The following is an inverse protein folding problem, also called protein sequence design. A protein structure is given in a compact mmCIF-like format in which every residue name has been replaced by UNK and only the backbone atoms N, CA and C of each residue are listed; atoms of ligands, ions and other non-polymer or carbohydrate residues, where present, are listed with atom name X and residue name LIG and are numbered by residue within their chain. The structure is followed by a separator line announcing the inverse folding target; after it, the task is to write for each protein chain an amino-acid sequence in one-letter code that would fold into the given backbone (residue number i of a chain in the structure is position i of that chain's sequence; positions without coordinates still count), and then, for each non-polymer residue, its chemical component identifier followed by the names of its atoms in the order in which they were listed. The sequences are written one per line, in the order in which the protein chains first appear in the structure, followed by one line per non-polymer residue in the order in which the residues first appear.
data_IF_119859007296
#
_entry.id   IF_119859007296
#
_cell.length_a   1.000
_cell.length_b   1.000
_cell.length_c   1.000
_cell.angle_alpha   90.00
_cell.angle_beta   90.00
_cell.angle_gamma   90.00
#
_symmetry.space_group_name_H-M   'P 1'
#
loop_
_entity.id
_entity.type
_entity.pdbx_description
1 polymer ?
#
# COMPACT_ATOMS: atom_id res chain seq x y z
N UNK A 1 -9.10 -19.94 -5.70
CA UNK A 1 -7.59 -19.35 -5.88
C UNK A 1 -8.24 -17.86 -4.48
N UNK A 2 -7.22 -17.77 -3.48
CA UNK A 2 -7.47 -17.09 -2.78
C UNK A 2 -6.28 -15.62 -2.50
N UNK A 3 -7.41 -14.50 -2.46
CA UNK A 3 -6.35 -13.42 -2.91
C UNK A 3 -6.19 -12.67 -1.67
N UNK A 4 -5.10 -12.23 -1.56
CA UNK A 4 -4.77 -10.94 -0.49
C UNK A 4 -4.93 -9.80 -1.05
N UNK A 5 -5.93 -8.87 -1.09
CA UNK A 5 -6.10 -7.53 -1.61
C UNK A 5 -5.64 -6.28 -0.77
N UNK A 6 -4.72 -5.86 -0.43
CA UNK A 6 -4.20 -4.06 0.41
C UNK A 6 -4.46 -3.29 0.29
N UNK A 7 -4.90 -2.50 1.17
CA UNK A 7 -4.97 -1.58 0.36
C UNK A 7 -4.49 -0.02 1.39
N UNK A 8 -4.15 0.73 0.83
CA UNK A 8 -3.47 1.89 2.09
C UNK A 8 -4.66 2.90 2.29
N UNK A 9 -4.17 2.71 3.62
CA UNK A 9 -5.36 3.72 3.91
C UNK A 9 -5.37 5.33 4.98
N UNK A 10 -4.17 5.99 4.05
CA UNK A 10 -3.85 7.25 4.23
C UNK A 10 -4.48 8.34 3.58
N UNK A 11 -5.65 7.98 2.71
CA UNK A 11 -6.80 8.65 2.46
C UNK A 11 -7.47 7.90 1.98
N UNK A 12 -8.17 8.37 1.00
CA UNK A 12 -10.06 8.15 0.52
C UNK A 12 -9.94 7.30 -0.57
N UNK A 13 -8.90 8.01 -1.27
CA UNK A 13 -8.83 7.52 -2.89
C UNK A 13 -9.14 6.03 -3.31
N UNK A 14 -7.40 5.59 -2.18
CA UNK A 14 -7.59 4.16 -2.12
C UNK A 14 -9.07 3.60 -1.60
N UNK A 15 -9.41 3.92 -0.53
CA UNK A 15 -10.62 3.21 -0.28
C UNK A 15 -11.61 3.06 -1.82
N UNK A 16 -12.09 4.39 -2.54
CA UNK A 16 -12.70 4.29 -3.33
C UNK A 16 -12.73 3.44 -4.29
N UNK A 17 -11.56 2.96 -5.15
CA UNK A 17 -10.94 2.21 -5.71
C UNK A 17 -11.43 1.06 -5.64
N UNK A 18 -11.04 0.72 -4.36
CA UNK A 18 -11.34 -0.69 -3.48
C UNK A 18 -12.59 -1.27 -3.59
N UNK A 19 -14.13 -0.29 -3.55
CA UNK A 19 -15.18 -0.60 -3.35
C UNK A 19 -15.57 -0.80 -5.00
N UNK A 20 -14.95 -0.18 -6.13
CA UNK A 20 -15.28 -0.60 -7.24
C UNK A 20 -14.58 -1.92 -7.63
N UNK A 21 -13.38 -1.80 -7.28
CA UNK A 21 -12.60 -3.63 -7.51
C UNK A 21 -12.66 -4.54 -7.11
N UNK A 22 -12.94 -4.60 -5.72
CA UNK A 22 -13.82 -5.60 -4.67
C UNK A 22 -14.83 -6.72 -5.30
N UNK A 23 -16.10 -6.02 -5.23
CA UNK A 23 -17.07 -6.50 -6.16
C UNK A 23 -16.55 -7.41 -7.41
N UNK A 24 -15.70 -7.13 -8.20
CA UNK A 24 -15.51 -7.42 -9.28
C UNK A 24 -14.36 -8.96 -8.73
N UNK A 25 -13.48 -9.04 -8.21
CA UNK A 25 -12.58 -9.72 -7.72
C UNK A 25 -13.38 -10.96 -6.98
N UNK A 26 -14.64 -10.42 -6.40
CA UNK A 26 -15.76 -11.43 -5.20
C UNK A 26 -15.83 -12.57 -6.04
N UNK A 27 -16.29 -11.88 -7.43
CA UNK A 27 -16.87 -13.32 -8.57
C UNK A 27 -16.22 -14.31 -8.68
N UNK A 28 -14.40 -13.52 -8.62
CA UNK A 28 -13.73 -14.88 -9.36
C UNK A 28 -12.79 -15.69 -8.00
N UNK A 29 -13.10 -14.99 -6.99
CA UNK A 29 -11.79 -15.51 -6.01
C UNK A 29 -12.54 -15.04 -4.48
N UNK A 30 -11.80 -16.28 -3.38
CA UNK A 30 -11.86 -16.10 -2.31
C UNK A 30 -11.45 -14.46 -1.81
N UNK A 31 -11.12 -13.34 -1.80
CA UNK A 31 -10.46 -11.86 -1.24
C UNK A 31 -11.37 -11.66 -0.03
N UNK A 32 -9.35 -11.50 1.07
CA UNK A 32 -9.03 -11.62 1.85
C UNK A 32 -8.77 -9.67 1.98
N UNK A 33 -9.53 -9.00 2.40
CA UNK A 33 -8.84 -7.53 2.64
C UNK A 33 -7.80 -7.08 3.89
N UNK A 34 -6.75 -6.52 3.71
CA UNK A 34 -5.31 -6.05 4.29
C UNK A 34 -5.88 -4.27 4.17
N UNK A 35 -5.73 -3.52 5.31
CA UNK A 35 -6.14 -2.44 5.37
C UNK A 35 -4.75 -1.57 6.41
N UNK A 36 -4.05 -1.07 5.62
CA UNK A 36 -2.85 -0.55 6.57
C UNK A 36 -2.90 0.93 6.79
N UNK A 37 -2.78 1.64 7.54
CA UNK A 37 -2.97 3.62 8.03
C UNK A 37 -4.28 3.55 9.12
N UNK A 38 -4.28 4.78 9.37
CA UNK A 38 -5.01 5.09 10.76
C UNK A 38 -6.08 5.89 10.22
N UNK A 39 -5.73 6.69 8.71
CA UNK A 39 -6.30 8.25 8.21
C UNK A 39 -8.13 7.92 7.48
N UNK A 40 -8.44 6.77 7.21
CA UNK A 40 -9.78 6.47 6.60
C UNK A 40 -10.64 6.76 7.61
N UNK A 41 -11.99 7.74 6.71
CA UNK A 41 -12.61 7.79 7.23
C UNK A 41 -13.84 7.47 6.60
N UNK A 42 -13.76 6.78 5.65
CA UNK A 42 -14.74 6.04 5.10
C UNK A 42 -14.41 4.90 4.80
N UNK A 43 -15.54 4.31 5.36
CA UNK A 43 -15.75 2.83 5.36
C UNK A 43 -15.53 1.57 4.14
N UNK A 44 -15.11 1.01 4.45
CA UNK A 44 -15.59 -0.20 3.18
C UNK A 44 -16.78 -1.25 3.65
N UNK A 45 -17.82 -1.50 3.02
CA UNK A 45 -18.52 -2.04 3.24
C UNK A 45 -18.24 -3.88 3.25
N UNK A 46 -17.10 -4.31 3.61
CA UNK A 46 -16.44 -5.76 3.53
C UNK A 46 -15.66 -6.18 4.84
N UNK A 47 -16.06 -7.05 5.42
CA UNK A 47 -14.43 -8.06 6.58
C UNK A 47 -13.85 -7.23 5.97
N UNK A 48 -12.73 -6.79 7.25
CA UNK A 48 -11.22 -6.05 6.76
C UNK A 48 -10.81 -7.28 7.91
N UNK A 49 -9.76 -8.53 7.03
CA UNK A 49 -9.19 -9.33 7.77
C UNK A 49 -8.16 -9.04 8.52
N UNK A 50 -6.76 -8.07 8.15
CA UNK A 50 -6.00 -6.83 8.54
C UNK A 50 -6.33 -6.00 8.80
N UNK A 51 -5.66 -5.09 10.03
CA UNK A 51 -5.85 -3.99 9.99
C UNK A 51 -4.43 -3.49 10.63
N UNK A 52 -3.88 -3.28 10.00
CA UNK A 52 -2.34 -2.94 10.27
C UNK A 52 -2.29 -0.98 9.87
N UNK A 53 -1.25 -0.46 10.68
CA UNK A 53 -1.19 0.56 11.02
C UNK A 53 0.32 1.00 10.10
N UNK A 54 1.20 0.18 9.26
CA UNK A 54 1.68 0.38 8.13
C UNK A 54 2.65 1.94 8.66
N UNK A 55 3.63 2.33 7.50
CA UNK A 55 4.42 3.46 7.53
C UNK A 55 3.20 4.34 7.77
N UNK A 56 3.55 5.77 8.82
CA UNK A 56 2.70 6.79 9.26
C UNK A 56 4.04 8.06 8.37
N UNK A 57 3.42 8.78 7.75
CA UNK A 57 3.85 9.71 7.11
C UNK A 57 2.93 10.82 7.82
N UNK A 58 3.70 12.04 8.24
CA UNK A 58 3.37 13.25 9.02
C UNK A 58 3.70 14.18 8.58
N UNK A 59 2.74 14.58 7.53
CA UNK A 59 2.43 16.08 7.00
C UNK A 59 2.96 17.27 7.89
N UNK A 60 3.77 18.01 7.36
CA UNK A 60 3.94 19.18 8.52
C UNK A 60 3.24 20.29 7.45
N UNK A 61 2.93 21.22 8.30
CA UNK A 61 2.27 22.12 8.11
C UNK A 61 2.31 23.10 6.42
N UNK A 62 3.60 22.85 5.89
CA UNK A 62 3.98 23.48 4.12
C UNK A 62 3.60 22.32 3.32
N UNK A 63 2.71 21.55 3.82
CA UNK A 63 2.43 20.23 2.74
C UNK A 63 3.43 19.08 2.38
N UNK A 64 4.52 19.34 2.85
CA UNK A 64 5.57 18.31 3.09
C UNK A 64 5.53 16.98 3.85
N UNK A 65 6.76 16.26 3.98
CA UNK A 65 6.88 15.11 4.80
C UNK A 65 7.50 15.77 5.87
N UNK A 66 7.14 16.16 7.46
CA UNK A 66 7.85 16.28 8.20
C UNK A 66 8.71 14.76 8.72
N UNK A 67 10.01 14.88 8.27
CA UNK A 67 10.72 13.45 8.63
C UNK A 67 11.25 13.26 10.44
N UNK A 68 11.61 14.34 10.61
CA UNK A 68 11.70 14.09 12.19
C UNK A 68 10.25 13.49 12.89
N UNK A 69 9.02 14.53 12.67
CA UNK A 69 7.97 13.91 13.33
C UNK A 69 7.41 12.17 12.91
N UNK A 70 7.78 12.39 11.71
CA UNK A 70 7.34 10.80 10.68
C UNK A 70 8.52 9.70 11.65
N UNK A 71 9.91 10.29 12.21
CA UNK A 71 10.53 9.24 12.59
C UNK A 71 10.50 9.07 14.25
N UNK A 72 9.98 9.86 14.40
CA UNK A 72 9.10 9.83 16.22
C UNK A 72 8.15 9.46 16.07
N UNK A 73 6.98 9.14 15.62
CA UNK A 73 5.35 8.64 15.27
C UNK A 73 5.73 7.14 14.94
N UNK A 74 7.05 7.30 13.40
CA UNK A 74 7.14 6.18 12.89
C UNK A 74 8.01 4.49 13.99
N UNK A 75 6.77 3.91 14.20
CA UNK A 75 6.85 2.73 14.97
C UNK A 75 7.86 1.84 14.20
N UNK A 76 8.83 1.98 13.79
CA UNK A 76 9.95 1.12 12.71
C UNK A 76 9.84 -0.64 13.49
N UNK A 77 9.87 -0.60 14.34
CA UNK A 77 9.73 -1.76 15.13
C UNK A 77 8.78 -2.54 14.97
N UNK A 78 7.33 -1.68 15.00
CA UNK A 78 6.16 -2.33 14.69
C UNK A 78 5.66 -2.66 13.47
N UNK A 79 6.53 -1.93 12.16
CA UNK A 79 6.59 -1.74 11.11
C UNK A 79 7.00 -3.24 10.65
N UNK A 80 8.32 -3.37 11.04
CA UNK A 80 8.95 -4.70 10.95
C UNK A 80 8.44 -5.92 11.59
N UNK A 81 7.48 -5.87 12.49
CA UNK A 81 6.74 -7.04 13.08
C UNK A 81 5.43 -7.55 12.42
N UNK A 82 4.73 -5.97 11.77
CA UNK A 82 3.43 -5.90 10.33
C UNK A 82 3.97 -7.22 9.48
N UNK A 83 5.31 -6.57 8.85
CA UNK A 83 5.85 -7.20 7.65
C UNK A 83 6.18 -8.64 8.16
N UNK A 84 6.99 -9.27 8.85
CA UNK A 84 7.42 -10.18 9.13
C UNK A 84 6.02 -11.32 9.67
N UNK A 85 5.18 -10.72 10.43
CA UNK A 85 3.99 -11.27 10.79
C UNK A 85 2.97 -11.63 9.98
N UNK A 86 2.90 -11.14 8.74
CA UNK A 86 2.15 -11.18 7.97
C UNK A 86 1.90 -12.27 6.71
N UNK A 87 1.16 -13.42 7.06
CA UNK A 87 1.38 -14.78 6.30
C UNK A 87 0.71 -14.34 4.80
N UNK A 88 1.90 -13.94 3.96
CA UNK A 88 1.49 -14.19 2.50
C UNK A 88 1.45 -14.94 2.04
N UNK A 89 2.18 -16.26 2.39
CA UNK A 89 1.88 -17.47 1.45
C UNK A 89 1.20 -18.47 2.18
N UNK A 90 -0.04 -17.71 2.55
CA UNK A 90 -1.18 -18.53 2.83
C UNK A 90 -2.16 -18.06 1.41
N UNK A 91 -1.72 -17.64 0.29
CA UNK A 91 -2.53 -16.41 -0.67
C UNK A 91 -1.87 -16.89 -1.58
N UNK A 92 -2.78 -17.33 -3.17
CA UNK A 92 -2.56 -17.75 -4.50
C UNK A 92 -1.59 -16.44 -4.84
N UNK A 93 -2.49 -15.30 -4.31
CA UNK A 93 -1.71 -13.86 -5.34
C UNK A 93 -2.28 -12.51 -4.01
N UNK A 94 -1.07 -11.79 -4.06
CA UNK A 94 -1.03 -10.27 -3.50
C UNK A 94 -0.80 -9.58 -4.12
N UNK A 95 -1.85 -8.99 -4.37
CA UNK A 95 -2.74 -7.15 -4.98
C UNK A 95 -2.49 -6.36 -3.53
N UNK A 96 -1.49 -5.49 -3.97
CA UNK A 96 -1.02 -3.73 -3.18
C UNK A 96 -1.39 -2.81 -3.97
N UNK A 97 -2.20 -2.25 -3.43
CA UNK A 97 -2.63 -1.02 -4.13
C UNK A 97 -2.21 -0.16 -2.81
N UNK A 98 -0.80 0.36 -3.78
CA UNK A 98 0.25 1.07 -2.79
C UNK A 98 0.14 0.55 -1.37
N UNK A 99 0.38 -0.09 -0.79
CA UNK A 99 0.21 -0.75 0.41
C UNK A 99 1.71 -1.09 1.49
N UNK A 100 2.45 -0.92 1.58
CA UNK A 100 4.09 -1.19 1.68
C UNK A 100 4.06 -2.22 2.64
N UNK A 101 2.86 -2.74 3.91
CA UNK A 101 3.24 -3.90 4.58
C UNK A 101 3.30 -5.29 3.97
N UNK A 102 2.59 -5.68 2.86
CA UNK A 102 1.94 -6.14 1.99
C UNK A 102 2.92 -6.49 1.17
N UNK A 103 3.54 -5.59 0.38
CA UNK A 103 4.40 -5.52 -0.60
C UNK A 103 5.72 -5.93 -0.06
N UNK A 104 6.55 -5.16 1.20
CA UNK A 104 7.69 -5.74 1.90
C UNK A 104 7.77 -7.53 2.63
N UNK A 105 6.93 -7.56 2.60
CA UNK A 105 6.12 -8.95 3.32
C UNK A 105 7.09 -9.47 1.98
N UNK A 106 5.68 -9.35 0.77
CA UNK A 106 5.91 -10.43 -0.11
C UNK A 106 7.75 -9.96 -0.65
N UNK A 107 7.99 -8.88 -0.78
CA UNK A 107 9.15 -9.10 -1.38
C UNK A 107 10.64 -9.36 -0.41
N UNK A 108 10.16 -9.91 0.74
CA UNK A 108 10.81 -10.40 1.98
C UNK A 108 10.48 -12.26 1.66
N UNK A 109 9.63 -12.40 1.71
CA UNK A 109 9.55 -14.25 0.66
C UNK A 109 9.74 -14.42 -0.17
N UNK A 110 9.92 -13.34 -1.21
CA UNK A 110 10.38 -13.85 -2.41
C UNK A 110 9.29 -13.94 -3.15
N UNK A 111 8.01 -13.71 -2.77
CA UNK A 111 6.87 -14.31 -3.42
C UNK A 111 6.59 -12.88 -4.53
N UNK A 112 5.68 -13.09 -5.40
CA UNK A 112 5.01 -12.29 -6.67
C UNK A 112 4.00 -11.13 -6.11
N UNK A 113 4.18 -10.05 -5.87
CA UNK A 113 3.06 -9.42 -5.64
C UNK A 113 2.91 -8.29 -6.62
N UNK A 114 1.69 -8.37 -7.42
CA UNK A 114 0.82 -6.99 -8.33
C UNK A 114 0.66 -5.80 -7.80
N UNK A 115 1.36 -4.73 -8.11
CA UNK A 115 0.60 -3.58 -7.50
C UNK A 115 -0.16 -2.78 -8.42
N UNK A 116 -1.44 -1.92 -8.17
CA UNK A 116 -2.62 -1.88 -8.53
C UNK A 116 -2.86 -0.44 -8.23
N UNK A 117 -1.73 0.24 -8.60
CA UNK A 117 -2.12 2.05 -8.54
C UNK A 117 -1.83 2.82 -9.35
N UNK A 118 -2.64 3.87 -9.13
CA UNK A 118 -2.16 5.39 -9.83
C UNK A 118 -0.82 5.63 -9.71
N UNK A 119 -0.10 5.48 -8.61
CA UNK A 119 1.36 6.13 -8.24
C UNK A 119 2.25 5.20 -9.21
N UNK A 120 2.04 4.03 -9.70
CA UNK A 120 2.71 3.18 -11.17
C UNK A 120 2.62 4.07 -11.78
N UNK A 121 1.68 4.84 -12.52
CA UNK A 121 1.83 5.52 -13.55
C UNK A 121 3.04 6.95 -13.59
N UNK A 122 2.89 7.48 -12.27
CA UNK A 122 3.44 8.44 -12.45
C UNK A 122 5.27 8.34 -12.09
N UNK A 123 5.59 7.01 -12.31
CA UNK A 123 6.83 6.54 -12.39
C UNK A 123 7.30 6.36 -13.92
N UNK A 124 6.81 6.10 -14.71
CA UNK A 124 6.37 5.75 -15.78
C UNK A 124 6.73 6.75 -16.51
N UNK A 125 7.88 6.70 -17.59
CA UNK A 125 8.26 7.86 -18.80
C UNK A 125 7.70 8.03 -19.69
N UNK A 126 6.67 7.55 -20.25
CA UNK A 126 5.85 7.82 -20.58
C UNK A 126 4.33 9.25 -20.16
N UNK A 127 4.58 9.23 -18.71
CA UNK A 127 3.74 10.17 -17.78
C UNK A 127 4.18 11.82 -18.12
N UNK A 128 3.65 12.57 -17.73
CA UNK A 128 4.22 14.23 -17.49
C UNK A 128 4.79 14.12 -16.54
N UNK A 129 6.55 14.07 -16.97
CA UNK A 129 7.29 14.40 -15.57
C UNK A 129 7.12 15.85 -15.03
N UNK A 130 7.14 16.07 -14.02
CA UNK A 130 7.49 17.34 -13.17
C UNK A 130 8.89 18.06 -13.77
N UNK A 131 8.76 19.48 -13.45
CA UNK A 131 9.81 20.39 -14.60
C UNK A 131 10.59 20.34 -13.11
N UNK A 132 10.58 19.98 -12.05
CA UNK A 132 11.30 19.99 -11.02
C UNK A 132 11.74 18.83 -10.36
N UNK A 133 13.33 18.31 -10.12
CA UNK A 133 13.14 16.75 -9.55
C UNK A 133 12.64 16.88 -8.42
N UNK A 134 12.24 16.16 -7.97
CA UNK A 134 11.92 15.36 -6.63
C UNK A 134 12.59 14.02 -6.44
N UNK A 135 13.81 13.59 -5.87
CA UNK A 135 14.91 12.82 -5.72
C UNK A 135 13.68 11.86 -4.52
N UNK A 136 13.41 12.45 -3.48
CA UNK A 136 12.69 12.18 -2.41
C UNK A 136 11.26 11.39 -2.86
N UNK A 137 10.54 12.29 -3.55
CA UNK A 137 9.34 11.47 -4.29
C UNK A 137 9.23 10.34 -4.89
N UNK A 138 10.48 10.39 -6.23
CA UNK A 138 10.85 9.01 -6.47
C UNK A 138 11.41 8.24 -5.85
N UNK A 139 11.92 8.32 -4.84
CA UNK A 139 12.88 7.19 -3.98
C UNK A 139 11.24 6.62 -3.31
N UNK A 140 10.46 7.36 -2.46
CA UNK A 140 8.92 7.06 -2.56
C UNK A 140 8.32 6.41 -3.11
N UNK A 141 8.21 6.81 -4.25
CA UNK A 141 7.00 6.13 -5.08
C UNK A 141 7.90 4.59 -5.79
N UNK A 142 9.27 4.51 -5.61
CA UNK A 142 9.95 3.03 -6.50
C UNK A 142 10.07 2.21 -4.94
N UNK A 143 10.57 2.60 -3.81
CA UNK A 143 11.26 1.89 -2.77
C UNK A 143 9.61 2.01 -1.79
N UNK A 144 8.87 3.00 -1.54
CA UNK A 144 7.67 2.85 -0.56
C UNK A 144 6.70 1.16 -0.35
N UNK A 145 6.71 0.91 -1.85
CA UNK A 145 5.70 -0.32 -1.57
C UNK A 145 6.33 -1.01 -2.57
N UNK A 146 7.37 -1.97 -2.84
CA UNK A 146 7.77 -2.27 -3.82
C UNK A 146 7.08 -3.79 -4.36
N UNK A 147 6.92 -4.24 -5.38
CA UNK A 147 5.92 -5.14 -6.13
C UNK A 147 6.89 -5.86 -7.36
N UNK A 148 6.09 -6.97 -7.61
CA UNK A 148 7.03 -7.55 -8.70
C UNK A 148 6.72 -6.66 -10.12
N UNK A 149 5.46 -6.35 -10.48
CA UNK A 149 4.43 -6.06 -11.65
C UNK A 149 3.57 -4.90 -10.89
N UNK A 150 3.69 -3.87 -11.99
CA UNK A 150 2.68 -2.98 -11.77
C UNK A 150 1.68 -2.55 -12.90
N UNK A 151 0.67 -2.59 -12.59
CA UNK A 151 -0.73 -1.95 -13.60
C UNK A 151 -1.18 -0.77 -12.49
#
# INVERSE_FOLDING_TARGET
MRILYAIQGTGNGHITVAREVLPLLKKKAEVYILLSGIQVKVGLPYEIKYRLNGPCFVFGKKGGIDYLETYKKGRIKRLFREIKNLPVHEYDLVISDFEPVSAWACYLAGKPCIGFSHQAAVINKAAPQPKQIDLIGKAVLKYYAPVSVKY
#
